data_IF_034692061410
#
_entry.id   IF_034692061410
#
_cell.length_a   1.000
_cell.length_b   1.000
_cell.length_c   1.000
_cell.angle_alpha   90.00
_cell.angle_beta   90.00
_cell.angle_gamma   90.00
#
_symmetry.space_group_name_H-M   'P 1'
#
loop_
_entity.id
_entity.type
_entity.pdbx_description
1 polymer ?
#
# COMPACT_ATOMS: atom_id res chain seq x y z
N UNK A 1 5.05 -7.18 8.02
CA UNK A 1 4.40 -8.48 7.47
C UNK A 1 2.75 -7.61 7.37
N UNK A 2 2.65 -8.53 5.67
CA UNK A 2 0.86 -8.69 5.53
C UNK A 2 0.10 -8.84 6.39
N UNK A 3 -1.46 -8.21 6.69
CA UNK A 3 -2.38 -8.61 8.09
C UNK A 3 -2.48 -9.95 7.58
N UNK A 4 -2.95 -10.49 6.62
CA UNK A 4 -3.21 -11.85 6.76
C UNK A 4 -2.47 -12.39 6.82
N UNK A 5 -1.15 -12.66 6.79
CA UNK A 5 0.37 -13.35 7.49
C UNK A 5 0.10 -13.32 9.22
N UNK A 6 0.06 -12.18 9.39
CA UNK A 6 0.35 -12.09 11.09
C UNK A 6 -1.02 -12.52 11.67
N UNK A 7 -2.27 -12.84 10.54
CA UNK A 7 -3.11 -13.91 11.36
C UNK A 7 -3.17 -15.37 11.45
N UNK A 8 -2.19 -15.59 10.50
CA UNK A 8 -2.01 -16.93 10.26
C UNK A 8 -2.89 -17.27 8.87
N UNK A 9 -3.22 -16.63 8.08
CA UNK A 9 -4.02 -16.99 7.35
C UNK A 9 -3.42 -17.71 5.91
N UNK A 10 -4.04 -18.18 4.95
CA UNK A 10 -3.49 -18.54 3.66
C UNK A 10 -3.27 -17.20 3.00
N UNK A 11 -2.03 -17.24 2.09
CA UNK A 11 -1.12 -16.54 1.33
C UNK A 11 -0.81 -16.78 0.17
N UNK A 12 -0.78 -15.50 -0.44
CA UNK A 12 -0.34 -16.12 -2.35
C UNK A 12 0.58 -14.71 -2.08
N UNK A 13 1.05 -14.25 -4.03
CA UNK A 13 2.30 -13.40 -3.85
C UNK A 13 1.79 -11.89 -3.81
N UNK A 14 0.56 -11.92 -3.43
CA UNK A 14 -0.39 -10.50 -2.97
C UNK A 14 0.72 -9.95 -1.59
N UNK A 15 1.23 -11.24 -0.81
CA UNK A 15 2.39 -10.50 0.60
C UNK A 15 3.14 -9.75 -0.24
N UNK A 16 4.03 -9.47 -0.90
CA UNK A 16 5.19 -9.41 -1.92
C UNK A 16 4.53 -7.96 -2.25
N UNK A 17 3.16 -7.83 -2.72
CA UNK A 17 2.98 -6.20 -2.93
C UNK A 17 2.40 -5.49 -2.00
N UNK A 18 2.42 -6.04 -0.72
CA UNK A 18 2.57 -5.52 0.31
C UNK A 18 3.57 -4.63 0.71
N UNK A 19 4.66 -5.97 0.87
CA UNK A 19 6.16 -5.63 1.45
C UNK A 19 6.28 -4.62 0.67
N UNK A 20 6.24 -4.68 -1.05
CA UNK A 20 6.85 -3.48 -1.98
C UNK A 20 5.71 -2.31 -1.36
N UNK A 21 4.82 -2.18 -0.60
CA UNK A 21 4.10 -0.89 -0.19
C UNK A 21 4.82 -0.52 0.95
N UNK A 22 5.22 -1.25 1.52
CA UNK A 22 5.82 -1.14 3.19
C UNK A 22 7.04 -0.04 2.66
N UNK A 23 8.18 -0.61 1.64
CA UNK A 23 9.08 -0.36 1.24
C UNK A 23 9.51 0.75 1.00
N UNK A 24 8.10 1.25 0.03
CA UNK A 24 7.80 2.32 -0.77
C UNK A 24 7.44 3.62 -0.13
N UNK A 25 6.65 3.12 1.22
CA UNK A 25 6.76 4.47 2.25
C UNK A 25 7.55 4.56 2.72
N UNK A 26 8.54 3.74 3.11
CA UNK A 26 10.00 3.31 3.88
C UNK A 26 10.80 4.75 3.40
N UNK A 27 10.82 4.78 2.01
CA UNK A 27 11.76 5.22 1.34
C UNK A 27 10.94 6.72 1.08
N UNK A 28 9.97 7.07 1.50
CA UNK A 28 9.81 8.25 1.22
C UNK A 28 8.80 8.99 2.11
N UNK A 29 9.47 8.51 3.64
CA UNK A 29 9.46 8.98 5.13
C UNK A 29 10.77 9.16 5.57
N UNK A 30 11.64 7.96 5.12
CA UNK A 30 12.52 8.05 5.43
C UNK A 30 13.05 7.47 7.09
N UNK A 31 11.60 7.28 7.43
CA UNK A 31 12.19 6.08 8.74
C UNK A 31 10.92 4.80 8.44
N UNK A 32 11.74 3.51 8.91
CA UNK A 32 10.95 2.63 9.28
C UNK A 32 9.31 2.68 9.95
N UNK A 33 8.60 2.09 9.11
CA UNK A 33 7.16 3.01 10.35
C UNK A 33 6.87 1.57 11.40
N UNK A 34 8.23 0.23 11.25
CA UNK A 34 7.93 -0.18 12.17
C UNK A 34 8.98 -0.17 13.03
N UNK A 35 9.54 1.12 13.88
CA UNK A 35 10.44 1.73 15.09
C UNK A 35 9.13 1.36 16.09
N UNK A 36 9.70 -0.49 16.88
CA UNK A 36 8.82 -1.24 17.77
C UNK A 36 7.48 -1.94 17.69
N UNK A 37 6.91 -1.45 17.04
CA UNK A 37 5.71 -1.91 17.06
C UNK A 37 4.45 -2.73 16.26
N UNK A 38 5.29 -3.17 14.95
CA UNK A 38 4.91 -3.70 13.74
C UNK A 38 3.66 -4.73 14.38
N UNK A 39 3.40 -5.32 15.14
CA UNK A 39 2.37 -6.41 15.46
C UNK A 39 1.61 -6.27 15.99
N UNK A 40 1.59 -5.03 17.04
CA UNK A 40 0.49 -4.27 17.45
C UNK A 40 0.00 -3.68 16.44
N UNK A 41 0.39 -2.69 15.76
CA UNK A 41 0.02 -1.57 14.82
C UNK A 41 -1.00 -2.06 13.52
N UNK A 42 -0.44 -3.32 13.25
CA UNK A 42 -1.44 -4.71 12.37
C UNK A 42 -2.79 -4.81 12.85
N UNK A 43 -2.58 -5.37 14.30
CA UNK A 43 -3.83 -5.57 15.47
C UNK A 43 -4.51 -4.20 15.40
N UNK A 44 -3.88 -3.18 15.83
CA UNK A 44 -5.12 -1.87 16.14
C UNK A 44 -5.81 -1.34 14.86
N UNK A 45 -5.79 -1.44 13.35
CA UNK A 45 -6.11 -1.31 12.68
C UNK A 45 -6.16 0.17 11.58
N UNK A 46 -4.79 0.81 12.18
CA UNK A 46 -3.84 1.50 11.62
C UNK A 46 -4.28 2.04 10.40
N UNK A 47 -4.33 3.09 9.75
CA UNK A 47 -4.13 3.46 8.41
C UNK A 47 -2.76 3.40 8.09
N UNK A 48 -2.64 2.38 6.79
CA UNK A 48 -1.26 2.75 6.41
C UNK A 48 -1.44 3.68 5.51
N UNK A 49 -0.11 4.58 4.92
CA UNK A 49 -0.17 5.17 4.47
C UNK A 49 0.74 6.93 4.80
N UNK A 50 1.04 7.54 3.88
CA UNK A 50 1.69 8.74 3.74
C UNK A 50 1.24 9.34 5.31
N UNK A 51 2.67 10.06 5.80
CA UNK A 51 2.33 10.83 7.32
C UNK A 51 1.47 12.21 6.72
N UNK A 52 2.12 12.96 5.44
CA UNK A 52 1.67 14.41 4.67
C UNK A 52 1.83 13.85 2.89
N UNK A 53 0.36 13.36 2.81
CA UNK A 53 0.40 12.81 1.56
C UNK A 53 0.57 13.90 0.53
N UNK A 54 0.14 15.16 0.64
CA UNK A 54 0.89 16.34 -0.15
C UNK A 54 1.49 16.78 -0.11
N UNK A 55 2.36 16.09 0.33
CA UNK A 55 4.16 16.37 0.04
C UNK A 55 4.42 15.76 -1.18
N UNK A 56 3.70 14.72 -1.28
CA UNK A 56 4.49 13.67 -2.25
C UNK A 56 3.45 13.70 -3.39
N UNK A 57 3.93 12.84 -4.69
CA UNK A 57 3.50 12.91 -6.20
C UNK A 57 2.60 12.29 -6.16
N UNK A 58 1.45 12.28 -6.94
CA UNK A 58 -0.10 11.98 -6.85
C UNK A 58 0.61 10.44 -7.21
N UNK A 59 1.52 10.32 -8.22
CA UNK A 59 1.45 9.08 -8.48
C UNK A 59 2.39 7.90 -7.34
N UNK A 60 3.13 8.48 -6.27
CA UNK A 60 3.10 7.43 -5.60
C UNK A 60 1.82 7.43 -4.50
N UNK A 61 0.95 8.30 -4.54
CA UNK A 61 0.06 8.40 -3.26
C UNK A 61 -0.66 7.37 -4.01
N UNK A 62 -1.29 7.23 -4.84
CA UNK A 62 -2.18 6.27 -5.77
C UNK A 62 -1.12 4.98 -5.52
N UNK A 63 -0.20 4.92 -6.08
CA UNK A 63 0.84 3.72 -6.08
C UNK A 63 0.57 2.85 -4.40
N UNK A 64 1.25 3.54 -3.58
CA UNK A 64 1.14 3.05 -2.32
C UNK A 64 -0.38 2.82 -2.10
N UNK A 65 -1.29 3.08 -2.49
CA UNK A 65 -2.61 3.42 -2.09
C UNK A 65 -3.00 1.68 -2.57
N UNK A 66 -2.75 1.44 -3.89
CA UNK A 66 -3.17 0.51 -4.40
C UNK A 66 -2.00 -0.92 -3.59
N UNK A 67 -0.97 -0.96 -3.44
CA UNK A 67 -0.19 -1.55 -2.68
C UNK A 67 -0.76 -2.07 -1.15
N UNK A 68 -1.10 -1.26 -0.35
CA UNK A 68 -1.74 -1.06 1.41
C UNK A 68 -2.80 -1.10 1.18
N UNK A 69 -4.01 -2.39 0.89
CA UNK A 69 -4.86 -2.94 0.84
C UNK A 69 -4.75 -3.76 1.91
N UNK A 70 -5.43 -3.35 3.02
CA UNK A 70 -5.51 -4.43 3.77
C UNK A 70 -6.83 -5.72 3.21
N UNK A 71 -7.27 -5.74 2.53
CA UNK A 71 -7.90 -6.71 1.83
C UNK A 71 -6.90 -7.76 1.12
N UNK A 72 -6.40 -8.33 0.93
CA UNK A 72 -5.49 -8.49 -0.38
C UNK A 72 -6.15 -8.91 -1.35
N UNK A 73 -7.85 -9.37 -1.68
CA UNK A 73 -8.44 -9.33 -2.95
C UNK A 73 -9.00 -7.83 -3.60
N UNK A 74 -8.54 -6.95 -3.00
CA UNK A 74 -8.74 -5.56 -3.29
C UNK A 74 -7.15 -5.19 -4.01
N UNK A 75 -6.30 -5.88 -3.51
CA UNK A 75 -4.72 -5.41 -3.24
C UNK A 75 -4.15 -5.84 -5.14
N UNK A 76 -3.65 -4.99 -5.62
CA UNK A 76 -3.69 -4.20 -7.36
C UNK A 76 -2.16 -5.94 -7.26
N UNK A 77 -2.35 -6.49 -8.37
CA UNK A 77 -1.51 -7.48 -8.63
C UNK A 77 0.08 -6.74 -9.31
N UNK A 78 1.17 -7.35 -9.32
CA UNK A 78 2.12 -6.35 -9.88
C UNK A 78 1.99 -6.08 -11.33
N UNK A 79 1.32 -6.33 -12.10
CA UNK A 79 1.02 -6.17 -13.25
C UNK A 79 0.25 -4.98 -13.73
N UNK A 80 -0.99 -4.74 -12.82
CA UNK A 80 -1.89 -3.88 -12.37
C UNK A 80 -1.17 -2.53 -11.96
N UNK A 81 -0.18 -2.44 -11.21
CA UNK A 81 0.89 -1.28 -10.57
C UNK A 81 1.39 -0.81 -11.50
N UNK A 82 1.62 -1.55 -12.58
CA UNK A 82 2.13 -0.50 -14.04
C UNK A 82 1.56 0.08 -14.41
N UNK A 83 -0.18 -0.08 -14.30
CA UNK A 83 -1.06 0.82 -14.85
C UNK A 83 -1.29 2.34 -14.23
N UNK A 84 -0.63 2.53 -12.59
CA UNK A 84 -0.90 3.80 -11.62
C UNK A 84 -1.05 4.60 -12.59
N UNK A 85 0.00 4.94 -13.12
CA UNK A 85 0.33 6.33 -14.69
C UNK A 85 -0.70 6.76 -15.57
N UNK A 86 -2.15 5.59 -15.87
CA UNK A 86 -2.72 5.48 -16.94
C UNK A 86 -3.86 5.66 -16.38
N UNK A 87 -4.48 5.68 -15.22
CA UNK A 87 -5.57 6.18 -14.31
C UNK A 87 -6.25 7.13 -14.07
N UNK A 88 -5.57 7.98 -14.55
CA UNK A 88 -5.91 9.82 -14.66
C UNK A 88 -6.07 10.01 -16.33
N UNK A 89 -6.20 9.42 -17.01
CA UNK A 89 -6.20 9.68 -18.36
C UNK A 89 -8.23 9.37 -18.80
N UNK A 90 -8.77 8.37 -17.88
CA UNK A 90 -9.92 7.45 -17.99
C UNK A 90 -11.41 7.94 -17.23
N UNK A 91 -10.99 9.18 -16.31
CA UNK A 91 -12.21 9.35 -15.58
C UNK A 91 -11.89 11.18 -16.05
N UNK A 92 -12.20 11.27 -17.26
CA UNK A 92 -12.22 12.66 -17.11
C UNK A 92 -13.45 13.19 -18.29
N UNK A 93 -14.23 12.71 -18.53
CA UNK A 93 -15.58 12.37 -19.62
C UNK A 93 -16.89 11.86 -18.39
N UNK A 94 -17.99 12.01 -18.61
CA UNK A 94 -19.05 12.01 -18.42
C UNK A 94 -19.45 12.38 -17.00
N UNK A 95 -19.74 13.77 -16.50
CA UNK A 95 -20.95 14.46 -16.55
C UNK A 95 -21.17 15.70 -16.65
#
# INVERSE_FOLDING_TARGET
>A
MAPEVVRGEAYGPEVDIWSLGIVGLEMAEGEAPYQREARLRVRRSFKWGLSNPRQHSPLLRDFLRCCLQVDKYRRWSAQELLQVRKSKVAQRSVS
#
